data_IF_636269037433
#
_entry.id   IF_636269037433
#
_cell.length_a   1.000
_cell.length_b   1.000
_cell.length_c   1.000
_cell.angle_alpha   90.00
_cell.angle_beta   90.00
_cell.angle_gamma   90.00
#
_symmetry.space_group_name_H-M   'P 1'
#
loop_
_entity.id
_entity.type
_entity.pdbx_description
1 polymer ?
#
# COMPACT_ATOMS: atom_id res chain seq x y z
N UNK A 1 18.75 -5.34 2.45
CA UNK A 1 17.78 -5.36 1.57
C UNK A 1 18.44 -4.02 1.11
N UNK A 2 18.51 -3.21 0.11
CA UNK A 2 18.66 -1.96 -0.36
C UNK A 2 16.95 -0.96 -0.22
N UNK A 3 17.40 0.10 0.61
CA UNK A 3 16.44 1.25 0.16
C UNK A 3 16.39 2.04 -0.38
N UNK A 4 14.34 1.86 -1.12
CA UNK A 4 13.62 1.46 -0.54
C UNK A 4 13.59 0.02 -1.09
N UNK A 5 12.72 -0.96 -0.53
CA UNK A 5 12.05 -2.14 -0.86
C UNK A 5 10.65 -2.47 -0.62
N UNK A 6 10.26 -3.12 -1.60
CA UNK A 6 9.09 -3.92 -1.70
C UNK A 6 8.84 -4.98 -1.23
N UNK A 7 7.67 -5.41 -0.33
CA UNK A 7 7.20 -6.97 -0.12
C UNK A 7 6.11 -7.45 0.03
N UNK A 8 5.75 -8.65 -0.61
CA UNK A 8 4.33 -9.13 -0.72
C UNK A 8 4.36 -10.05 0.61
N UNK A 9 3.28 -9.33 1.29
CA UNK A 9 2.49 -9.96 2.90
C UNK A 9 1.30 -10.94 2.06
N UNK A 10 1.68 -12.24 2.99
CA UNK A 10 0.75 -13.04 2.38
C UNK A 10 0.01 -13.25 4.16
N UNK A 11 -1.12 -12.96 4.23
CA UNK A 11 -1.41 -13.66 5.48
C UNK A 11 -2.09 -15.31 5.71
N UNK A 12 -1.48 -15.62 6.11
CA UNK A 12 -1.48 -17.94 5.76
C UNK A 12 -2.68 -17.94 6.67
N UNK A 13 -3.87 -16.98 7.49
CA UNK A 13 -4.86 -17.76 8.19
C UNK A 13 -6.07 -17.17 7.16
N UNK A 14 -6.17 -16.49 6.09
CA UNK A 14 -7.30 -15.97 5.11
C UNK A 14 -6.78 -15.71 3.51
N UNK A 15 -5.30 -16.63 3.10
CA UNK A 15 -5.03 -15.98 1.91
C UNK A 15 -4.44 -15.06 1.47
N UNK A 16 -5.12 -13.75 2.24
CA UNK A 16 -5.22 -12.53 1.68
C UNK A 16 -3.54 -11.82 1.32
N UNK A 17 -3.08 -10.79 0.08
CA UNK A 17 -1.87 -10.69 0.22
C UNK A 17 -1.89 -8.91 0.02
N UNK A 18 -0.53 -8.75 0.32
CA UNK A 18 -0.85 -7.37 -0.31
C UNK A 18 0.45 -6.47 -0.15
N UNK A 19 0.71 -5.76 -1.16
CA UNK A 19 2.22 -5.21 -1.42
C UNK A 19 2.59 -4.04 -0.62
N UNK A 20 3.33 -4.13 0.52
CA UNK A 20 3.40 -2.66 1.26
C UNK A 20 5.47 -2.18 0.97
N UNK A 21 5.72 -1.16 1.31
CA UNK A 21 7.12 -0.43 1.10
C UNK A 21 7.64 -0.74 2.13
N UNK A 22 8.53 -0.94 2.55
CA UNK A 22 9.29 -1.11 3.70
C UNK A 22 10.05 0.36 4.07
N UNK A 23 9.71 0.82 4.32
CA UNK A 23 10.14 2.60 5.20
C UNK A 23 10.82 2.13 6.29
N UNK A 24 11.19 1.55 6.85
CA UNK A 24 11.52 1.24 8.62
C UNK A 24 12.24 -0.51 8.77
N UNK A 25 13.72 -0.46 9.51
CA UNK A 25 14.10 -1.46 9.51
C UNK A 25 14.74 -1.67 11.34
N UNK A 26 13.41 -2.17 11.73
CA UNK A 26 14.22 -2.25 13.37
C UNK A 26 14.94 -3.42 13.46
N UNK A 27 15.69 -3.41 14.76
CA UNK A 27 15.27 -4.90 16.08
C UNK A 27 13.67 -4.68 16.02
N UNK A 28 13.02 -5.93 15.79
CA UNK A 28 12.28 -6.22 16.10
C UNK A 28 12.23 -7.24 16.82
N UNK A 29 11.38 -7.46 18.36
CA UNK A 29 11.54 -7.65 19.27
C UNK A 29 11.63 -8.99 19.04
N UNK A 30 11.90 -10.16 19.80
CA UNK A 30 12.22 -11.66 19.78
C UNK A 30 10.98 -12.48 18.96
N UNK A 31 9.83 -11.73 19.43
CA UNK A 31 8.28 -12.42 18.50
C UNK A 31 8.03 -11.80 17.82
N UNK A 32 8.11 -10.89 16.89
CA UNK A 32 7.59 -10.12 15.56
C UNK A 32 8.59 -9.86 14.50
N UNK A 33 8.28 -10.70 13.53
CA UNK A 33 9.14 -10.14 12.29
C UNK A 33 8.74 -8.89 11.64
N UNK A 34 7.69 -8.17 11.96
CA UNK A 34 7.27 -7.57 11.14
C UNK A 34 6.33 -6.18 11.35
N UNK A 35 6.51 -5.22 11.43
CA UNK A 35 5.25 -4.15 11.92
C UNK A 35 4.50 -3.56 10.09
N UNK A 36 2.74 -3.61 10.86
CA UNK A 36 2.31 -3.01 9.35
C UNK A 36 1.70 -1.90 9.67
N UNK A 37 1.45 -0.82 9.18
CA UNK A 37 0.77 0.49 9.51
C UNK A 37 -0.89 -0.49 9.73
N UNK A 38 -1.43 0.45 10.37
CA UNK A 38 -2.95 0.09 10.74
C UNK A 38 -4.12 -0.40 9.41
N UNK A 39 -3.58 0.69 8.35
CA UNK A 39 -4.78 0.52 6.96
C UNK A 39 -4.10 -0.70 6.44
N UNK A 40 -2.53 -0.84 6.57
CA UNK A 40 -2.39 -2.68 5.94
C UNK A 40 -2.68 -3.87 6.68
N UNK A 41 -3.00 -3.77 7.88
CA UNK A 41 -3.18 -4.50 8.64
C UNK A 41 -4.84 -4.62 8.49
N UNK A 42 -5.77 -3.80 8.18
CA UNK A 42 -7.19 -3.74 8.75
C UNK A 42 -7.44 -4.10 7.24
N UNK A 43 -6.44 -3.94 5.86
CA UNK A 43 -6.84 -4.42 4.67
C UNK A 43 -6.37 -6.19 4.15
N UNK A 44 -5.18 -6.61 5.09
CA UNK A 44 -5.05 -7.95 5.04
C UNK A 44 -5.87 -8.69 6.44
N UNK A 45 -6.58 -8.02 7.29
CA UNK A 45 -7.30 -8.88 7.96
C UNK A 45 -6.41 -9.64 9.07
N UNK A 46 -5.54 -9.24 9.46
CA UNK A 46 -4.06 -9.60 10.57
C UNK A 46 -4.20 -8.98 11.83
N UNK A 47 -4.08 -10.09 12.70
CA UNK A 47 -3.79 -9.61 14.36
C UNK A 47 -2.66 -9.29 14.91
N UNK A 48 -2.59 -9.33 16.06
CA UNK A 48 -1.00 -9.76 16.79
C UNK A 48 0.09 -10.48 16.35
N UNK A 49 -0.78 -11.45 16.40
CA UNK A 49 -0.39 -13.12 16.71
C UNK A 49 -0.10 -13.88 15.14
N UNK A 50 -0.87 -13.10 13.88
CA UNK A 50 -1.36 -13.83 12.67
C UNK A 50 0.35 -14.45 11.99
N UNK A 51 0.75 -15.57 11.59
CA UNK A 51 1.34 -16.09 11.33
C UNK A 51 1.36 -15.28 9.58
N UNK A 52 2.39 -14.66 8.80
CA UNK A 52 2.60 -13.75 7.69
C UNK A 52 3.63 -14.82 6.89
N UNK A 53 3.43 -14.85 5.68
CA UNK A 53 4.59 -15.06 5.19
C UNK A 53 5.13 -13.64 3.87
N UNK A 54 6.29 -13.48 4.05
CA UNK A 54 6.90 -12.58 3.49
C UNK A 54 7.66 -12.29 2.42
N UNK A 55 7.44 -12.18 1.46
CA UNK A 55 8.06 -12.19 0.02
C UNK A 55 8.85 -11.27 -0.50
N UNK A 56 9.92 -10.93 -0.77
CA UNK A 56 10.47 -9.71 -0.96
C UNK A 56 10.81 -9.35 -2.31
N UNK A 57 10.19 -8.30 -2.87
CA UNK A 57 10.26 -7.61 -4.52
C UNK A 57 11.47 -6.51 -4.40
N UNK A 58 12.20 -7.05 -5.29
CA UNK A 58 13.48 -6.53 -5.48
C UNK A 58 13.32 -5.30 -6.51
N UNK A 59 13.29 -3.97 -6.60
CA UNK A 59 13.41 -3.23 -7.56
C UNK A 59 14.98 -2.82 -7.87
N UNK A 60 14.90 -3.35 -9.69
CA UNK A 60 16.19 -2.75 -10.28
C UNK A 60 16.21 -0.78 -10.54
N UNK A 61 17.62 -0.31 -10.47
CA UNK A 61 17.32 0.93 -10.45
C UNK A 61 16.57 1.79 -11.82
N UNK A 62 16.58 0.48 -12.72
CA UNK A 62 15.89 0.86 -13.94
C UNK A 62 14.39 1.14 -13.94
N UNK A 63 13.68 0.50 -12.73
CA UNK A 63 12.51 0.31 -11.82
C UNK A 63 11.51 -0.87 -12.22
N UNK A 64 12.53 -1.90 -13.06
CA UNK A 64 12.39 -3.28 -13.60
C UNK A 64 11.74 -3.82 -12.11
N UNK A 65 10.91 -4.69 -11.53
CA UNK A 65 10.06 -5.46 -10.52
C UNK A 65 10.65 -6.90 -10.72
N UNK A 66 11.22 -7.41 -10.02
CA UNK A 66 11.59 -8.72 -9.55
C UNK A 66 11.50 -9.65 -8.13
N UNK A 67 11.51 -10.86 -8.08
CA UNK A 67 11.65 -11.34 -7.08
C UNK A 67 10.68 -12.19 -6.78
N UNK A 68 10.18 -13.33 -5.74
CA UNK A 68 9.06 -13.52 -5.34
C UNK A 68 7.76 -13.43 -5.18
N UNK A 69 7.91 -12.04 -4.84
CA UNK A 69 6.81 -11.35 -3.99
C UNK A 69 6.20 -10.85 -5.35
N UNK A 70 6.93 -11.05 -6.73
CA UNK A 70 6.21 -10.49 -8.14
C UNK A 70 5.45 -11.57 -8.34
N UNK A 71 5.62 -12.74 -8.45
CA UNK A 71 4.74 -14.39 -8.62
C UNK A 71 3.18 -13.53 -8.62
N UNK A 72 2.71 -13.73 -9.99
CA UNK A 72 1.08 -13.52 -10.38
C UNK A 72 0.62 -12.11 -9.29
N UNK A 73 1.45 -10.93 -9.32
CA UNK A 73 1.24 -9.98 -8.60
C UNK A 73 1.22 -8.89 -9.64
N UNK A 74 -0.38 -8.45 -10.09
CA UNK A 74 -0.45 -7.09 -10.95
C UNK A 74 0.09 -6.38 -10.04
N UNK A 75 0.64 -5.11 -10.41
CA UNK A 75 1.44 -4.06 -9.53
C UNK A 75 0.00 -2.83 -10.35
N UNK A 76 -0.95 -2.59 -9.85
CA UNK A 76 -2.00 -1.37 -9.81
C UNK A 76 -1.25 -0.46 -8.78
N UNK A 77 -0.64 0.47 -9.98
CA UNK A 77 -0.37 2.09 -9.64
C UNK A 77 -1.27 3.01 -9.27
N UNK A 78 -1.66 2.85 -8.18
CA UNK A 78 -2.49 3.88 -7.63
C UNK A 78 -2.26 5.24 -7.52
N UNK A 79 -1.68 6.02 -7.94
CA UNK A 79 -1.40 7.35 -8.05
C UNK A 79 -2.30 8.16 -7.62
N UNK A 80 -2.93 8.27 -6.08
CA UNK A 80 -3.08 9.25 -5.31
C UNK A 80 -2.87 11.05 -6.10
N UNK A 81 -3.42 11.48 -6.98
CA UNK A 81 -3.16 12.82 -7.24
C UNK A 81 -3.54 13.31 -5.96
N UNK A 82 -2.46 13.97 -5.54
CA UNK A 82 -2.56 15.31 -5.12
C UNK A 82 -2.88 16.50 -4.95
N UNK A 83 -4.20 16.65 -3.82
CA UNK A 83 -5.41 17.81 -4.45
C UNK A 83 -4.33 19.28 -4.99
N UNK A 84 -5.21 20.34 -5.88
CA UNK A 84 -4.30 21.35 -6.55
C UNK A 84 -4.10 22.17 -4.92
N UNK A 85 -2.89 22.98 -5.12
CA UNK A 85 -2.51 23.83 -3.66
C UNK A 85 -3.58 24.48 -3.23
N UNK A 86 -3.97 24.61 -2.52
CA UNK A 86 -5.16 25.55 -1.72
C UNK A 86 -4.38 26.96 -2.34
N UNK A 87 -5.24 27.65 -2.97
CA UNK A 87 -5.43 29.09 -3.49
C UNK A 87 -4.85 30.49 -1.74
N UNK A 88 -4.59 30.44 -1.49
CA UNK A 88 -3.85 31.75 -0.36
C UNK A 88 -4.27 33.26 -1.24
N UNK A 89 -4.52 33.03 -2.17
CA UNK A 89 -4.54 34.94 -3.08
C UNK A 89 -5.98 34.91 -2.42
N UNK A 90 -6.18 35.32 -0.83
CA UNK A 90 -7.77 36.07 -0.14
C UNK A 90 -8.96 36.31 -1.05
N UNK A 91 -9.87 35.75 -0.60
CA UNK A 91 -11.13 36.05 -0.94
C UNK A 91 -12.60 34.46 -0.23
N UNK A 92 -13.42 34.82 0.09
CA UNK A 92 -14.44 34.48 0.07
C UNK A 92 -15.30 33.05 -0.57
N UNK A 93 -15.42 31.95 0.09
CA UNK A 93 -16.46 31.24 -0.32
C UNK A 93 -16.41 29.69 -0.02
N UNK A 94 -17.38 29.59 0.76
CA UNK A 94 -17.93 27.76 0.92
C UNK A 94 -18.21 27.42 -0.02
N UNK A 95 -18.10 25.63 0.13
CA UNK A 95 -18.23 24.90 -0.73
C UNK A 95 -18.20 24.20 -2.00
N UNK A 96 -17.82 23.05 -2.27
CA UNK A 96 -18.61 21.85 -2.58
C UNK A 96 -18.46 20.80 -1.95
N UNK A 97 -18.74 19.66 -1.58
CA UNK A 97 -18.47 18.25 -1.66
C UNK A 97 -19.03 17.91 -2.92
N UNK A 98 -18.25 17.13 -4.18
CA UNK A 98 -18.65 16.59 -5.06
C UNK A 98 -17.98 15.29 -4.73
N UNK A 99 -18.65 13.83 -4.35
CA UNK A 99 -17.99 12.29 -4.57
C UNK A 99 -18.19 11.46 -5.80
N UNK A 100 -17.70 10.68 -6.49
CA UNK A 100 -17.51 10.07 -7.48
C UNK A 100 -18.67 9.28 -7.80
N UNK A 101 -19.36 9.91 -8.80
CA UNK A 101 -20.54 9.26 -9.23
C UNK A 101 -20.08 8.85 -10.63
N UNK A 102 -19.57 7.61 -10.69
CA UNK A 102 -19.97 7.03 -12.10
C UNK A 102 -21.41 6.02 -12.07
N UNK A 103 -21.79 6.75 -13.48
CA UNK A 103 -22.94 5.93 -14.07
C UNK A 103 -23.22 6.33 -15.53
N UNK A 104 -23.48 5.49 -16.19
CA UNK A 104 -23.17 5.58 -17.62
C UNK A 104 -24.72 5.31 -18.40
N UNK A 105 -24.94 6.56 -19.31
CA UNK A 105 -25.95 6.00 -20.70
C UNK A 105 -27.63 5.91 -20.25
N UNK A 106 -28.07 6.72 -21.34
CA UNK A 106 -29.22 6.08 -21.10
C UNK A 106 -29.45 5.20 -22.67
N UNK A 107 -31.36 4.16 -22.30
CA UNK A 107 -31.60 4.30 -23.90
C UNK A 107 -33.30 4.95 -24.05
#
# INVERSE_FOLDING_TARGET
>A
LPIPSYARITNLANGRMIVVRINDRGPYGNDRVISLSRAAADRLNTSNNTKVRIDPIIVAQDGSLSGPGMACTTVAKQTYALPAPPDLSGGAGASSVSGPQGDILPV
#
